data_IF_913415472573
#
_entry.id   IF_913415472573
#
_cell.length_a   1.000
_cell.length_b   1.000
_cell.length_c   1.000
_cell.angle_alpha   90.00
_cell.angle_beta   90.00
_cell.angle_gamma   90.00
#
_symmetry.space_group_name_H-M   'P 1'
#
loop_
_entity.id
_entity.type
_entity.pdbx_description
1 polymer ?
#
# COMPACT_ATOMS: atom_id res chain seq x y z
N UNK A 1 -15.06 13.61 -44.04
CA UNK A 1 -15.81 13.38 -42.99
C UNK A 1 -15.31 12.20 -41.83
N UNK A 2 -14.01 13.19 -41.49
CA UNK A 2 -13.09 11.79 -40.83
C UNK A 2 -13.93 11.65 -39.14
N UNK A 3 -13.53 10.77 -38.68
CA UNK A 3 -14.33 9.81 -37.45
C UNK A 3 -13.22 10.49 -36.51
N UNK A 4 -13.24 10.79 -35.30
CA UNK A 4 -12.74 11.38 -34.00
C UNK A 4 -12.59 10.06 -33.08
N UNK A 5 -12.16 9.19 -33.64
CA UNK A 5 -11.87 8.07 -32.03
C UNK A 5 -11.14 9.21 -30.83
N UNK A 6 -12.31 8.92 -30.12
CA UNK A 6 -12.52 9.18 -28.55
C UNK A 6 -11.62 8.36 -28.08
N UNK A 7 -10.24 8.61 -27.91
CA UNK A 7 -9.17 7.73 -27.08
C UNK A 7 -9.82 8.18 -25.66
N UNK A 8 -10.72 7.40 -25.08
CA UNK A 8 -11.52 7.37 -23.44
C UNK A 8 -10.40 7.02 -22.92
N UNK A 9 -9.46 7.72 -22.17
CA UNK A 9 -8.58 7.28 -21.33
C UNK A 9 -8.70 7.92 -20.55
N UNK A 10 -9.52 6.72 -19.69
CA UNK A 10 -9.67 6.06 -18.15
C UNK A 10 -8.78 6.81 -17.46
N UNK A 11 -9.18 8.35 -16.66
CA UNK A 11 -8.30 8.78 -15.47
C UNK A 11 -7.51 7.98 -14.58
N UNK A 12 -6.19 7.60 -14.83
CA UNK A 12 -5.54 6.87 -14.11
C UNK A 12 -6.03 7.07 -12.68
N UNK A 13 -6.37 6.10 -12.06
CA UNK A 13 -6.75 6.38 -10.69
C UNK A 13 -5.68 5.85 -9.49
N UNK A 14 -4.97 7.20 -9.06
CA UNK A 14 -4.49 6.63 -7.91
C UNK A 14 -5.17 5.49 -6.62
N UNK A 15 -4.64 4.61 -5.92
CA UNK A 15 -5.21 3.92 -4.84
C UNK A 15 -4.29 4.04 -3.76
N UNK A 16 -5.06 3.99 -3.02
CA UNK A 16 -4.29 4.50 -1.43
C UNK A 16 -4.63 3.90 -0.35
N UNK A 17 -4.01 2.61 0.28
CA UNK A 17 -4.36 1.97 1.32
C UNK A 17 -3.75 2.72 2.31
N UNK A 18 -4.67 2.96 3.83
CA UNK A 18 -4.22 3.21 4.85
C UNK A 18 -4.56 2.21 5.74
N UNK A 19 -3.81 2.14 6.85
CA UNK A 19 -3.74 1.09 8.22
C UNK A 19 -2.91 1.35 9.21
N UNK A 20 -3.88 1.64 10.26
CA UNK A 20 -2.88 1.79 11.52
C UNK A 20 -2.51 0.36 12.07
N UNK A 21 -1.61 -0.17 12.56
CA UNK A 21 -1.04 -1.64 12.68
C UNK A 21 -1.48 -1.51 14.46
N UNK A 22 -1.48 -0.33 15.21
CA UNK A 22 -1.60 -0.41 16.75
C UNK A 22 -0.42 -1.23 17.22
N UNK A 23 0.39 -1.51 17.10
CA UNK A 23 2.18 -1.64 17.85
C UNK A 23 2.41 -2.95 17.21
N UNK A 24 1.73 -3.45 16.00
CA UNK A 24 1.43 -5.05 15.75
C UNK A 24 2.40 -6.20 14.94
N UNK A 25 3.20 -6.22 15.54
CA UNK A 25 4.41 -7.07 14.67
C UNK A 25 3.95 -8.39 13.92
N UNK A 26 3.00 -8.77 14.43
CA UNK A 26 2.03 -9.73 13.40
C UNK A 26 1.28 -9.04 12.62
N UNK A 27 0.53 -8.01 12.93
CA UNK A 27 0.05 -7.38 11.53
C UNK A 27 0.97 -6.83 10.59
N UNK A 28 2.13 -6.21 11.30
CA UNK A 28 3.75 -6.10 10.11
C UNK A 28 3.49 -7.07 9.31
N UNK A 29 3.68 -7.79 9.56
CA UNK A 29 4.73 -9.60 8.63
C UNK A 29 3.45 -10.09 8.17
N UNK A 30 2.07 -10.16 8.76
CA UNK A 30 0.99 -10.61 7.53
C UNK A 30 1.17 -9.32 6.51
N UNK A 31 1.06 -7.88 6.62
CA UNK A 31 0.85 -7.39 5.22
C UNK A 31 1.81 -6.99 4.67
N UNK A 32 3.34 -7.15 5.43
CA UNK A 32 4.37 -7.43 3.90
C UNK A 32 4.49 -8.42 3.46
N UNK A 33 3.71 -9.73 3.67
CA UNK A 33 3.96 -10.88 3.35
C UNK A 33 2.99 -11.46 2.31
N UNK A 34 2.03 -10.16 2.30
CA UNK A 34 0.84 -10.19 1.45
C UNK A 34 1.06 -9.88 -0.21
N UNK A 35 -0.11 -10.39 -0.77
CA UNK A 35 -0.34 -9.27 -2.06
C UNK A 35 -0.94 -8.28 -2.27
N UNK A 36 -0.99 -7.61 -0.93
CA UNK A 36 -1.60 -6.26 -0.76
C UNK A 36 -1.08 -4.94 -1.85
N UNK A 37 0.33 -5.08 -1.81
CA UNK A 37 1.31 -4.26 -2.94
C UNK A 37 0.90 -4.71 -3.95
N UNK A 38 0.36 -5.35 -4.76
CA UNK A 38 0.30 -5.87 -6.07
C UNK A 38 -1.19 -4.85 -6.68
N UNK A 39 -2.00 -4.45 -5.77
CA UNK A 39 -3.35 -3.80 -5.86
C UNK A 39 -3.31 -2.29 -5.55
N UNK A 40 -2.34 -1.84 -4.79
CA UNK A 40 -2.50 -0.65 -4.26
C UNK A 40 -0.68 0.31 -4.92
N UNK A 41 -1.06 1.52 -5.20
CA UNK A 41 0.04 2.29 -5.64
C UNK A 41 1.01 3.01 -4.20
N UNK A 42 0.17 2.93 -3.13
CA UNK A 42 0.67 3.60 -2.16
C UNK A 42 0.15 3.21 -1.06
N UNK A 43 0.73 2.67 -0.06
CA UNK A 43 0.22 2.25 1.67
C UNK A 43 0.97 2.95 2.37
N UNK A 44 -0.14 3.40 3.17
CA UNK A 44 0.43 4.16 4.35
C UNK A 44 0.26 3.51 5.92
N UNK A 45 0.93 3.86 6.37
CA UNK A 45 1.11 3.15 7.69
C UNK A 45 1.04 3.80 9.00
N UNK A 46 0.17 3.24 9.67
CA UNK A 46 0.62 4.18 11.41
C UNK A 46 0.82 3.21 12.38
N UNK A 47 1.19 3.67 13.26
CA UNK A 47 1.78 3.13 14.47
C UNK A 47 2.20 1.90 14.43
N UNK A 48 3.39 1.54 13.26
CA UNK A 48 4.18 0.54 13.39
C UNK A 48 4.89 0.05 14.64
N UNK A 49 4.86 -1.22 14.13
CA UNK A 49 6.28 -1.75 15.75
C UNK A 49 7.13 -1.30 15.12
N UNK A 50 7.64 -0.39 16.31
CA UNK A 50 9.16 -0.09 16.26
C UNK A 50 9.93 -0.80 17.40
N UNK A 51 11.09 -1.38 17.11
CA UNK A 51 11.96 -2.20 17.80
C UNK A 51 12.82 -1.10 18.83
N UNK A 52 13.67 -1.76 19.72
CA UNK A 52 14.79 -1.04 20.58
C UNK A 52 15.45 -0.07 20.05
N UNK A 53 15.34 -0.18 18.79
CA UNK A 53 17.03 0.96 18.27
C UNK A 53 15.78 1.73 16.98
N UNK A 54 14.63 1.74 17.13
CA UNK A 54 13.53 2.68 16.36
C UNK A 54 13.73 2.28 15.03
N UNK A 55 13.53 0.80 14.41
CA UNK A 55 13.28 0.15 13.49
C UNK A 55 12.04 -0.81 13.10
N UNK A 56 11.27 -0.56 12.24
CA UNK A 56 10.53 -1.77 11.78
C UNK A 56 11.16 -2.58 11.29
N UNK A 57 10.86 -4.41 11.94
CA UNK A 57 11.27 -5.28 11.38
C UNK A 57 10.60 -5.57 9.69
N UNK A 58 11.48 -5.97 8.60
CA UNK A 58 11.11 -6.46 7.73
C UNK A 58 10.92 -8.16 7.50
N UNK A 59 11.69 -8.92 8.15
CA UNK A 59 11.60 -10.11 8.41
C UNK A 59 11.71 -10.65 9.88
N UNK A 60 11.76 -12.09 10.15
CA UNK A 60 11.38 -12.28 11.34
C UNK A 60 13.21 -12.44 12.14
#
# INVERSE_FOLDING_TARGET
MTEQTTNDTQPARLCIWQQNLNNSSIALFSLINSTLADNWDIIALQEPPIDAVGNTKANS
#
